data_IF_785447274760
#
_entry.id   IF_785447274760
#
_cell.length_a   1.000
_cell.length_b   1.000
_cell.length_c   1.000
_cell.angle_alpha   90.00
_cell.angle_beta   90.00
_cell.angle_gamma   90.00
#
_symmetry.space_group_name_H-M   'P 1'
#
loop_
_entity.id
_entity.type
_entity.pdbx_description
1 polymer ?
#
# COMPACT_ATOMS: atom_id res chain seq x y z
N UNK A 1 10.36 -6.39 -3.54
CA UNK A 1 10.24 -6.30 -4.54
C UNK A 1 9.08 -5.76 -5.64
N UNK A 2 7.88 -6.20 -5.66
CA UNK A 2 6.80 -5.49 -6.15
C UNK A 2 6.22 -4.26 -5.39
N UNK A 3 6.17 -4.00 -4.29
CA UNK A 3 5.69 -3.54 -3.30
C UNK A 3 6.45 -2.23 -3.33
N UNK A 4 7.58 -2.14 -3.86
CA UNK A 4 8.48 -1.29 -3.88
C UNK A 4 8.19 -0.66 -5.34
N UNK A 5 8.74 -1.49 -6.00
CA UNK A 5 8.23 -0.51 -8.19
C UNK A 5 6.90 -0.02 -7.72
N UNK A 6 5.67 -0.29 -6.89
CA UNK A 6 4.81 0.07 -6.78
C UNK A 6 4.32 1.55 -6.07
N UNK A 7 5.29 1.47 -4.91
CA UNK A 7 5.61 2.98 -4.31
C UNK A 7 6.06 3.84 -5.10
N UNK A 8 6.88 3.00 -5.79
CA UNK A 8 8.22 4.10 -7.03
C UNK A 8 7.22 4.83 -7.87
N UNK A 9 6.17 3.64 -8.68
CA UNK A 9 5.30 4.28 -9.90
C UNK A 9 4.46 5.22 -9.20
N UNK A 10 3.49 5.22 -8.24
CA UNK A 10 2.78 6.01 -7.56
C UNK A 10 3.56 7.53 -7.65
N UNK A 11 4.64 7.34 -6.76
CA UNK A 11 5.31 8.57 -6.77
C UNK A 11 5.99 8.85 -7.92
N UNK A 12 6.55 8.64 -9.31
CA UNK A 12 6.27 8.85 -10.64
C UNK A 12 4.57 9.39 -11.30
N UNK A 13 3.93 8.99 -10.85
CA UNK A 13 2.76 9.42 -11.07
C UNK A 13 2.50 8.55 -12.45
N UNK A 14 3.11 7.11 -12.43
CA UNK A 14 2.24 6.14 -13.19
C UNK A 14 1.26 5.86 -13.15
N UNK A 15 0.83 5.06 -11.80
CA UNK A 15 -0.07 4.88 -11.13
C UNK A 15 -0.92 5.85 -10.32
N UNK A 16 -2.18 5.83 -9.93
CA UNK A 16 -2.76 6.83 -9.06
C UNK A 16 -3.04 6.17 -7.74
N UNK A 17 -2.28 6.71 -6.95
CA UNK A 17 -2.54 5.99 -5.62
C UNK A 17 -4.62 5.81 -4.73
N UNK A 18 -4.95 6.28 -5.51
CA UNK A 18 -6.59 5.83 -5.48
C UNK A 18 -6.40 4.97 -6.06
N UNK A 19 -5.85 4.29 -6.61
CA UNK A 19 -6.42 3.11 -8.05
C UNK A 19 -5.47 1.69 -7.02
N UNK A 20 -4.18 2.12 -6.51
CA UNK A 20 -3.69 1.51 -5.34
C UNK A 20 -4.07 0.91 -4.13
N UNK A 21 -4.89 2.06 -3.43
CA UNK A 21 -5.40 2.18 -2.28
C UNK A 21 -7.05 1.16 -2.76
N UNK A 22 -7.84 1.13 -3.98
CA UNK A 22 -8.88 0.26 -4.20
C UNK A 22 -8.11 -1.02 -3.78
N UNK A 23 -7.30 -1.31 -4.79
CA UNK A 23 -6.99 -2.61 -5.45
C UNK A 23 -6.48 -3.18 -3.99
N UNK A 24 -5.24 -3.26 -3.56
CA UNK A 24 -3.86 -3.60 -2.80
C UNK A 24 -4.18 -2.70 -1.04
N UNK A 25 -4.64 -1.82 -1.42
CA UNK A 25 -4.32 -0.63 0.55
C UNK A 25 -4.43 -1.39 1.25
N UNK A 26 -5.60 -2.79 1.79
CA UNK A 26 -5.81 -3.07 2.48
C UNK A 26 -4.52 -4.22 2.64
N UNK A 27 -4.17 -4.76 2.09
CA UNK A 27 -2.59 -5.81 1.89
C UNK A 27 -1.18 -4.91 2.47
N UNK A 28 -1.48 -3.56 1.52
CA UNK A 28 -0.28 -2.90 1.88
C UNK A 28 0.17 -2.58 3.04
N UNK A 29 -1.20 -2.29 4.41
CA UNK A 29 -1.06 -1.50 5.11
C UNK A 29 -0.95 -2.90 6.24
N UNK A 30 -1.61 -4.35 5.92
CA UNK A 30 -1.01 -5.34 6.68
C UNK A 30 0.11 -5.51 6.42
N UNK A 31 0.84 -6.15 5.53
CA UNK A 31 1.69 -6.36 4.88
C UNK A 31 3.09 -5.20 5.84
N UNK A 32 2.97 -3.81 5.65
CA UNK A 32 4.06 -2.73 6.56
C UNK A 32 3.97 -3.28 8.22
N UNK A 33 2.01 -3.59 8.38
CA UNK A 33 2.01 -3.13 10.20
C UNK A 33 3.49 -4.81 10.42
N UNK A 34 3.53 -5.86 9.52
CA UNK A 34 4.30 -7.22 9.69
C UNK A 34 5.67 -6.84 9.14
N UNK A 35 6.06 -5.92 8.61
CA UNK A 35 7.42 -6.11 8.01
C UNK A 35 8.16 -4.69 8.58
N UNK A 36 7.45 -3.90 9.28
CA UNK A 36 7.87 -2.78 9.72
C UNK A 36 8.81 -3.09 10.82
N UNK A 37 8.84 -3.95 11.67
CA UNK A 37 9.71 -4.21 12.82
C UNK A 37 10.78 -4.77 12.46
N UNK A 38 11.14 -5.59 11.31
CA UNK A 38 12.24 -6.21 10.68
C UNK A 38 13.15 -4.70 10.04
N UNK A 39 12.26 -4.02 9.07
CA UNK A 39 13.06 -2.77 8.42
C UNK A 39 13.39 -1.80 9.29
N UNK A 40 13.04 -1.53 10.51
CA UNK A 40 13.45 -0.92 11.64
C UNK A 40 15.31 -1.36 12.17
N UNK A 41 14.83 -2.85 12.64
CA UNK A 41 16.52 -3.42 12.70
C UNK A 41 17.37 -3.66 11.70
N UNK A 42 16.68 -4.01 10.86
CA UNK A 42 17.74 -3.80 9.02
C UNK A 42 18.76 -2.50 9.33
N UNK A 43 17.45 -1.48 9.00
CA UNK A 43 18.15 -0.12 9.39
C UNK A 43 19.65 0.20 10.34
N UNK A 44 19.17 -0.46 11.22
CA UNK A 44 19.62 -0.23 12.68
C UNK A 44 21.14 -1.05 12.92
N UNK A 45 21.30 -2.13 12.09
CA UNK A 45 21.86 -2.96 11.51
C UNK A 45 23.13 -2.11 10.23
N UNK A 46 22.39 -1.90 9.47
CA UNK A 46 23.40 -1.38 8.11
C UNK A 46 23.57 0.10 8.26
N UNK A 47 22.81 0.98 9.13
CA UNK A 47 23.11 2.43 8.96
C UNK A 47 22.46 2.94 7.83
N UNK A 48 21.82 2.29 7.14
CA UNK A 48 21.20 3.15 5.70
C UNK A 48 19.69 2.42 5.73
N UNK A 49 18.90 4.25 5.29
CA UNK A 49 17.43 3.92 5.37
C UNK A 49 16.75 3.60 4.06
N UNK A 50 17.89 3.24 3.00
CA UNK A 50 17.02 3.03 1.63
C UNK A 50 16.34 1.78 1.86
N UNK A 51 16.68 0.67 2.54
CA UNK A 51 15.78 -0.68 2.78
C UNK A 51 14.46 -0.09 2.57
N UNK A 52 13.74 -1.08 1.86
CA UNK A 52 12.02 -0.40 1.86
C UNK A 52 11.53 0.97 1.91
N UNK A 53 12.29 1.61 1.49
CA UNK A 53 11.88 3.31 1.19
C UNK A 53 10.94 3.48 0.38
N UNK A 54 10.24 3.00 -0.42
CA UNK A 54 8.91 3.25 -1.22
C UNK A 54 7.78 2.55 -0.58
N UNK A 55 8.32 1.29 -0.08
CA UNK A 55 7.19 0.59 0.46
C UNK A 55 6.60 1.46 1.45
N UNK A 56 8.20 2.06 2.58
CA UNK A 56 7.12 2.76 3.60
C UNK A 56 6.60 3.84 3.14
N UNK A 57 7.04 4.73 2.48
CA UNK A 57 6.30 5.53 1.55
C UNK A 57 4.71 5.53 1.28
N UNK A 58 4.82 4.12 0.20
CA UNK A 58 3.51 3.78 -0.39
C UNK A 58 2.15 3.86 0.77
N UNK A 59 3.22 3.15 1.99
CA UNK A 59 2.11 2.72 3.38
C UNK A 59 1.74 3.60 4.59
N UNK A 60 2.54 4.41 3.92
CA UNK A 60 2.26 5.89 4.58
C UNK A 60 1.06 6.90 4.46
N UNK A 61 1.70 6.99 2.52
CA UNK A 61 0.34 7.59 2.11
C UNK A 61 -0.68 7.16 1.39
N UNK A 62 -1.01 5.65 2.08
CA UNK A 62 -2.21 5.23 2.70
C UNK A 62 -2.83 4.80 3.31
N UNK A 63 -1.76 5.22 4.58
CA UNK A 63 -2.75 5.71 5.66
C UNK A 63 -3.25 6.94 5.72
N UNK A 64 -2.61 8.14 5.24
CA UNK A 64 -2.96 9.16 5.28
C UNK A 64 -4.37 9.57 4.23
N UNK A 65 -4.08 8.53 3.11
CA UNK A 65 -5.10 8.02 1.92
C UNK A 65 -6.06 7.57 2.95
N UNK A 66 -7.28 8.45 3.72
CA UNK A 66 -8.68 7.77 3.88
C UNK A 66 -9.49 7.14 2.53
N UNK A 67 -10.01 6.22 2.17
CA UNK A 67 -10.64 6.11 0.96
C UNK A 67 -11.74 6.39 1.60
N UNK A 68 -11.99 7.74 0.87
CA UNK A 68 -13.80 8.43 1.53
C UNK A 68 -15.17 7.46 0.79
N UNK A 69 -14.02 6.62 -0.15
CA UNK A 69 -15.40 5.80 -0.92
C UNK A 69 -14.79 4.15 -0.97
N UNK A 70 -14.05 3.32 0.20
CA UNK A 70 -14.37 1.91 0.04
C UNK A 70 -15.49 1.93 1.40
N UNK A 71 -16.72 2.57 1.46
CA UNK A 71 -17.52 2.69 2.29
C UNK A 71 -18.40 1.58 1.75
N UNK A 72 -17.76 0.27 1.58
CA UNK A 72 -18.66 -1.08 1.09
C UNK A 72 -18.50 -1.94 2.68
N UNK A 73 -19.64 -1.29 3.00
CA UNK A 73 -19.91 -2.43 4.63
C UNK A 73 -20.18 -4.07 4.21
N UNK A 74 -20.13 -4.32 2.82
CA UNK A 74 -19.73 -5.67 2.33
C UNK A 74 -18.56 -5.49 1.74
N UNK A 75 -17.90 -7.19 1.45
CA UNK A 75 -17.32 -7.28 0.45
C UNK A 75 -17.15 -6.89 -0.73
N UNK A 76 -16.37 -6.73 -1.64
CA UNK A 76 -15.92 -6.50 -2.97
C UNK A 76 -16.93 -7.50 -3.65
N UNK A 77 -16.39 -8.58 -3.26
CA UNK A 77 -17.27 -10.15 -3.89
C UNK A 77 -18.84 -10.02 -3.74
N UNK A 78 -19.13 -9.00 -2.90
CA UNK A 78 -20.51 -9.10 -2.76
C UNK A 78 -21.40 -7.83 -3.35
N UNK A 79 -20.51 -6.83 -3.37
CA UNK A 79 -20.71 -5.65 -3.94
C UNK A 79 -21.19 -5.20 -4.93
N UNK A 80 -20.32 -6.51 -6.35
CA UNK A 80 -20.17 -6.23 -7.52
C UNK A 80 -20.71 -8.00 -7.82
N UNK A 81 -21.91 -8.51 -7.45
CA UNK A 81 -21.95 -9.93 -7.52
C UNK A 81 -22.50 -9.88 -8.96
N UNK A 82 -23.30 -8.86 -9.15
CA UNK A 82 -24.13 -8.70 -10.70
C UNK A 82 -23.11 -7.89 -11.69
N UNK A 83 -22.02 -7.62 -11.34
CA UNK A 83 -21.17 -6.82 -12.65
C UNK A 83 -21.44 -7.24 -13.89
N UNK A 84 -21.54 -6.51 -14.91
CA UNK A 84 -21.63 -6.73 -16.54
C UNK A 84 -20.18 -6.48 -17.25
N UNK A 85 -19.85 -6.74 -18.02
CA UNK A 85 -18.95 -6.55 -18.88
C UNK A 85 -18.59 -5.25 -19.84
#
# INVERSE_FOLDING_TARGET
>A
MILEGLGYSVYARIVPLQVVGDLMGGTVRLAWRKVRPYVEEERRRSGSQKTFEWFQWLATQLERYSPGKTDLQVGAHEAYLNWKP
#
